data_IF_099309987521
#
_entry.id   IF_099309987521
#
_cell.length_a   1.000
_cell.length_b   1.000
_cell.length_c   1.000
_cell.angle_alpha   90.00
_cell.angle_beta   90.00
_cell.angle_gamma   90.00
#
_symmetry.space_group_name_H-M   'P 1'
#
loop_
_entity.id
_entity.type
_entity.pdbx_description
1 polymer ?
#
# COMPACT_ATOMS: atom_id res chain seq x y z
N UNK A 1 26.70 20.62 8.55
CA UNK A 1 26.21 20.68 7.32
C UNK A 1 25.94 19.60 6.29
N UNK A 2 25.53 18.59 6.67
CA UNK A 2 26.02 17.80 5.27
C UNK A 2 25.49 17.50 4.46
N UNK A 3 26.53 17.43 3.50
CA UNK A 3 25.79 17.94 1.50
C UNK A 3 24.75 17.72 1.19
N UNK A 4 23.65 18.80 0.62
CA UNK A 4 22.66 19.05 0.50
C UNK A 4 22.36 17.73 -0.74
N UNK A 5 21.30 17.19 -0.86
CA UNK A 5 20.93 16.09 -1.67
C UNK A 5 20.95 16.63 -2.95
N UNK A 6 21.81 15.81 -4.32
CA UNK A 6 21.88 16.34 -5.45
C UNK A 6 20.20 16.11 -6.15
N UNK A 7 20.35 17.11 -7.10
CA UNK A 7 18.68 17.09 -7.46
C UNK A 7 18.63 16.16 -8.52
N UNK A 8 19.33 15.81 -8.90
CA UNK A 8 19.06 14.46 -9.67
C UNK A 8 17.86 13.49 -9.02
N UNK A 9 18.51 13.11 -7.86
CA UNK A 9 17.73 12.40 -6.74
C UNK A 9 16.64 12.64 -6.37
N UNK A 10 16.03 13.73 -5.79
CA UNK A 10 15.04 14.42 -5.76
C UNK A 10 13.97 14.20 -6.93
N UNK A 11 14.29 14.06 -8.20
CA UNK A 11 13.43 13.98 -9.26
C UNK A 11 13.26 12.41 -9.56
N UNK A 12 13.92 11.47 -9.27
CA UNK A 12 13.82 10.36 -9.01
C UNK A 12 13.11 9.89 -8.29
N UNK A 13 13.05 10.27 -6.61
CA UNK A 13 12.24 9.81 -5.51
C UNK A 13 10.99 11.04 -6.19
N UNK A 14 10.89 11.76 -6.85
CA UNK A 14 9.73 12.78 -7.25
C UNK A 14 8.73 12.02 -8.08
N UNK A 15 9.55 11.48 -8.78
CA UNK A 15 8.66 9.85 -9.67
C UNK A 15 8.41 8.27 -9.17
N UNK A 16 9.15 8.09 -8.35
CA UNK A 16 8.22 6.73 -7.41
C UNK A 16 7.17 7.43 -6.34
N UNK A 17 7.21 8.61 -5.83
CA UNK A 17 6.25 9.11 -5.48
C UNK A 17 4.79 8.92 -6.32
N UNK A 18 4.95 9.65 -7.90
CA UNK A 18 4.26 9.44 -8.72
C UNK A 18 3.75 8.16 -8.99
N UNK A 19 4.65 7.31 -9.38
CA UNK A 19 4.51 5.61 -9.40
C UNK A 19 4.01 5.33 -8.30
N UNK A 20 4.00 5.20 -7.13
CA UNK A 20 2.85 4.86 -5.28
C UNK A 20 1.88 5.68 -5.48
N UNK A 21 1.61 6.77 -5.90
CA UNK A 21 0.78 7.60 -5.70
C UNK A 21 -0.71 6.57 -6.64
N UNK A 22 -0.14 6.73 -8.14
CA UNK A 22 -0.74 5.45 -8.92
C UNK A 22 -1.02 4.11 -8.80
N UNK A 23 -0.51 3.22 -8.02
CA UNK A 23 -0.47 2.17 -7.12
C UNK A 23 -1.26 2.15 -6.18
N UNK A 24 -1.42 3.35 -4.97
CA UNK A 24 -2.56 3.37 -3.88
C UNK A 24 -3.61 3.96 -4.68
N UNK A 25 -4.26 4.51 -5.72
CA UNK A 25 -5.28 4.29 -6.42
C UNK A 25 -5.77 3.13 -6.81
N UNK A 26 -5.15 2.04 -7.22
CA UNK A 26 -5.05 0.14 -7.91
C UNK A 26 -5.42 0.14 -6.49
N UNK A 27 -4.83 0.02 -4.91
CA UNK A 27 -5.04 -0.09 -3.71
C UNK A 27 -6.56 0.18 -3.52
N UNK A 28 -7.05 1.35 -3.75
CA UNK A 28 -8.35 1.60 -3.02
C UNK A 28 -9.52 1.44 -3.87
N UNK A 29 -8.63 0.83 -5.12
CA UNK A 29 -9.81 -0.07 -6.43
C UNK A 29 -10.12 -1.73 -5.45
N UNK A 30 -8.65 -2.33 -4.95
CA UNK A 30 -8.48 -3.14 -4.46
C UNK A 30 -9.80 -3.45 -3.29
N UNK A 31 -9.39 -2.53 -2.11
CA UNK A 31 -10.11 -2.33 -0.91
C UNK A 31 -11.23 -2.63 -1.70
N UNK A 32 -12.36 -1.70 -2.14
CA UNK A 32 -13.70 -1.70 -2.67
C UNK A 32 -13.69 -3.12 -2.88
N UNK A 33 -13.40 -3.83 -4.11
CA UNK A 33 -13.60 -5.16 -4.26
C UNK A 33 -13.13 -5.80 -2.95
N UNK A 34 -12.27 -6.34 -1.96
CA UNK A 34 -12.28 -6.99 -0.89
C UNK A 34 -13.24 -6.51 0.00
N UNK A 35 -14.04 -6.07 0.36
CA UNK A 35 -15.24 -4.86 1.41
C UNK A 35 -16.37 -6.02 0.32
N UNK A 36 -16.59 -5.65 -1.09
CA UNK A 36 -17.93 -6.40 -1.58
C UNK A 36 -17.79 -7.89 -1.19
N UNK A 37 -16.00 -8.46 -1.41
CA UNK A 37 -16.43 -10.12 -1.47
C UNK A 37 -16.66 -10.48 -0.25
N UNK A 38 -15.94 -9.53 0.97
CA UNK A 38 -16.69 -10.07 2.22
C UNK A 38 -18.50 -10.02 2.30
N UNK A 39 -18.64 -8.81 2.13
CA UNK A 39 -20.02 -8.81 2.93
C UNK A 39 -20.91 -9.62 1.84
N UNK A 40 -20.28 -10.43 0.36
CA UNK A 40 -20.44 -11.20 0.08
C UNK A 40 -20.47 -12.87 1.00
N UNK A 41 -19.47 -12.68 1.37
CA UNK A 41 -19.32 -14.20 2.13
C UNK A 41 -20.24 -14.14 3.20
N UNK A 42 -20.05 -12.96 3.69
CA UNK A 42 -20.83 -12.80 5.21
C UNK A 42 -22.83 -13.18 5.30
N UNK A 43 -23.19 -12.38 3.42
CA UNK A 43 -24.08 -12.77 2.94
C UNK A 43 -25.03 -14.32 3.03
N UNK A 44 -23.79 -15.17 2.73
CA UNK A 44 -23.94 -16.68 1.86
C UNK A 44 -23.64 -17.16 3.49
N UNK A 45 -22.23 -17.75 3.85
CA UNK A 45 -21.96 -17.76 5.41
C UNK A 45 -22.36 -17.78 6.39
N UNK A 46 -22.87 -16.28 6.75
CA UNK A 46 -23.38 -16.24 8.53
C UNK A 46 -22.31 -15.58 9.06
N UNK A 47 -20.80 -15.24 8.30
CA UNK A 47 -19.54 -15.46 8.88
C UNK A 47 -18.58 -14.57 7.65
N UNK A 48 -17.96 -13.57 8.20
CA UNK A 48 -16.83 -13.03 7.06
C UNK A 48 -16.11 -14.32 6.48
N UNK A 49 -14.99 -14.22 5.59
CA UNK A 49 -14.22 -14.97 5.54
C UNK A 49 -12.49 -14.83 5.84
N UNK A 50 -12.67 -15.79 6.60
CA UNK A 50 -11.01 -15.78 7.85
C UNK A 50 -9.72 -15.47 6.81
N UNK A 51 -10.05 -15.93 5.59
CA UNK A 51 -8.28 -15.69 4.73
C UNK A 51 -8.41 -14.50 4.13
N UNK A 52 -9.62 -13.74 3.75
CA UNK A 52 -10.02 -12.71 3.20
C UNK A 52 -9.24 -11.38 3.98
N UNK A 53 -9.92 -11.81 5.71
CA UNK A 53 -9.29 -10.72 6.41
C UNK A 53 -7.84 -10.68 6.89
N UNK A 54 -7.42 -12.08 6.71
CA UNK A 54 -5.71 -11.97 7.01
C UNK A 54 -5.35 -11.45 6.15
N UNK A 55 -5.91 -11.71 4.22
CA UNK A 55 -4.74 -10.92 3.27
C UNK A 55 -5.70 -9.37 3.59
N UNK A 56 -6.49 -8.74 4.25
CA UNK A 56 -6.78 -7.42 4.18
C UNK A 56 -5.92 -6.96 5.35
N UNK A 57 -5.37 -8.01 6.20
CA UNK A 57 -4.73 -7.22 7.41
C UNK A 57 -3.20 -6.20 6.85
N UNK A 58 -2.30 -7.82 5.70
CA UNK A 58 -1.40 -7.71 4.94
C UNK A 58 -1.71 -6.45 4.13
N UNK A 59 -2.59 -6.38 3.41
CA UNK A 59 -2.71 -5.47 2.55
C UNK A 59 -2.82 -3.49 3.10
N UNK A 60 -3.45 -3.99 4.45
CA UNK A 60 -3.83 -2.17 5.50
C UNK A 60 -2.12 -2.15 6.18
N UNK A 61 -1.38 -3.27 5.78
CA UNK A 61 -0.13 -2.29 6.23
C UNK A 61 0.86 -2.11 4.43
N UNK A 62 0.84 -2.77 3.77
CA UNK A 62 1.26 -2.24 2.59
C UNK A 62 0.87 -0.75 2.22
N UNK A 63 -0.60 -0.43 2.44
CA UNK A 63 -1.46 1.12 1.86
C UNK A 63 -0.43 2.03 3.41
N UNK A 64 -0.46 1.60 4.25
CA UNK A 64 0.40 2.75 5.19
C UNK A 64 1.68 2.42 4.83
N UNK A 65 2.45 1.51 4.21
CA UNK A 65 3.88 1.82 3.89
C UNK A 65 4.12 2.91 2.48
N UNK A 66 2.74 2.42 1.56
CA UNK A 66 2.90 3.24 0.37
C UNK A 66 2.31 4.99 0.83
N UNK A 67 1.48 4.93 1.84
CA UNK A 67 0.94 6.55 2.59
C UNK A 67 2.32 7.26 3.13
N UNK A 68 3.47 6.73 3.93
CA UNK A 68 4.73 6.64 4.46
C UNK A 68 5.48 7.39 3.76
N UNK A 69 5.92 6.79 2.35
CA UNK A 69 6.40 6.67 1.07
C UNK A 69 5.79 8.08 0.48
N UNK A 70 5.07 8.04 0.62
CA UNK A 70 4.49 9.31 -0.63
C UNK A 70 4.47 10.52 0.00
N UNK A 71 4.08 10.63 1.26
CA UNK A 71 4.17 11.83 2.04
C UNK A 71 5.48 12.00 3.26
N UNK A 72 6.59 11.43 2.37
CA UNK A 72 8.29 11.53 2.78
C UNK A 72 8.14 11.45 4.13
N UNK A 73 7.62 10.36 4.65
CA UNK A 73 7.89 9.66 6.14
C UNK A 73 8.40 8.88 6.29
N UNK A 74 9.21 7.73 5.56
CA UNK A 74 9.73 7.39 5.36
C UNK A 74 10.39 7.36 3.70
N UNK A 75 11.71 6.84 3.79
CA UNK A 75 12.89 6.86 2.50
C UNK A 75 12.74 5.22 2.07
N UNK A 76 12.19 4.17 2.92
CA UNK A 76 11.65 2.85 2.57
C UNK A 76 10.66 2.73 0.96
N UNK A 77 11.19 2.47 -0.26
CA UNK A 77 10.15 1.88 -1.18
C UNK A 77 9.71 1.04 -1.18
N UNK A 78 8.67 0.96 -0.86
CA UNK A 78 7.27 -0.14 -0.90
C UNK A 78 7.28 -1.21 -1.75
N UNK A 79 7.14 -2.50 -1.21
CA UNK A 79 6.49 -3.55 -2.46
C UNK A 79 6.47 -3.09 -3.88
N UNK A 80 7.22 -3.47 -5.12
CA UNK A 80 7.93 -4.63 -5.21
C UNK A 80 9.64 -3.98 -4.70
N UNK A 81 10.08 -3.25 -4.39
CA UNK A 81 11.23 -3.15 -4.06
C UNK A 81 11.48 -3.71 -2.69
N UNK A 82 10.43 -3.31 -1.66
CA UNK A 82 10.96 -4.07 -0.42
C UNK A 82 10.39 -5.72 -0.09
N UNK A 83 10.29 -5.92 0.85
CA UNK A 83 9.49 -7.17 1.08
C UNK A 83 8.12 -7.08 1.32
N UNK A 84 7.39 -7.90 1.30
CA UNK A 84 5.78 -7.55 1.29
C UNK A 84 5.25 -7.68 2.94
N UNK A 85 4.30 -6.80 3.00
CA UNK A 85 4.28 -6.71 4.81
C UNK A 85 3.88 -8.02 5.04
N UNK A 86 4.03 -8.80 6.13
CA UNK A 86 3.25 -9.53 6.78
C UNK A 86 3.40 -9.94 8.44
N UNK A 87 2.59 -9.55 8.62
CA UNK A 87 2.07 -9.55 9.81
C UNK A 87 1.28 -11.04 10.78
#
# INVERSE_FOLDING_TARGET
MEAAYPVKDRLIKGLFVLLFMFAFGVCRFLLCFIVFLQFLFDLISGEPNNRLCQFSSEFKDYIAEVVAFVTYQSDTKPFPFSDWPKN
#
